data_IF_042061244566
#
_entry.id   IF_042061244566
#
_cell.length_a   1.000
_cell.length_b   1.000
_cell.length_c   1.000
_cell.angle_alpha   90.00
_cell.angle_beta   90.00
_cell.angle_gamma   90.00
#
_symmetry.space_group_name_H-M   'P 1'
#
loop_
_entity.id
_entity.type
_entity.pdbx_description
1 polymer ?
#
# COMPACT_ATOMS: atom_id res chain seq x y z
N UNK A 1 -18.98 18.51 15.03
CA UNK A 1 -18.23 17.58 13.90
C UNK A 1 -17.84 16.26 14.46
N UNK A 2 -18.98 15.56 13.63
CA UNK A 2 -19.06 14.08 14.01
C UNK A 2 -16.94 13.40 13.44
N UNK A 3 -16.38 12.93 14.40
CA UNK A 3 -15.01 12.28 14.38
C UNK A 3 -14.93 11.79 13.01
N UNK A 4 -14.32 11.69 11.96
CA UNK A 4 -14.61 10.72 11.13
C UNK A 4 -13.18 9.67 11.29
N UNK A 5 -13.87 8.36 11.61
CA UNK A 5 -12.80 6.87 11.53
C UNK A 5 -12.48 6.46 10.31
N UNK A 6 -11.27 6.59 10.05
CA UNK A 6 -10.60 5.63 8.78
C UNK A 6 -10.41 4.35 9.22
N UNK A 7 -10.71 3.03 8.98
CA UNK A 7 -10.08 1.56 9.28
C UNK A 7 -9.55 1.61 8.43
N UNK A 8 -8.70 1.97 7.41
CA UNK A 8 -8.16 1.81 6.20
C UNK A 8 -7.05 2.76 5.97
N UNK A 9 -5.55 2.58 6.21
CA UNK A 9 -4.92 3.49 5.57
C UNK A 9 -3.90 2.77 4.64
N UNK A 10 -4.60 2.74 3.38
CA UNK A 10 -4.07 2.34 1.66
C UNK A 10 -2.93 2.96 1.54
N UNK A 11 -1.95 2.91 1.87
CA UNK A 11 -0.25 3.11 1.41
C UNK A 11 0.24 2.43 0.59
N UNK A 12 1.51 2.71 -0.12
CA UNK A 12 2.41 1.57 -0.43
C UNK A 12 2.21 1.04 -1.73
N UNK A 13 2.67 1.21 -2.66
CA UNK A 13 3.09 0.11 -3.92
C UNK A 13 3.99 -0.70 -4.21
N UNK A 14 4.83 -1.79 -5.13
CA UNK A 14 5.62 -2.39 -5.54
C UNK A 14 6.79 -1.93 -5.28
N UNK A 15 7.27 -0.89 -5.37
CA UNK A 15 8.43 -0.05 -4.48
C UNK A 15 9.16 0.46 -3.11
N UNK A 16 7.58 0.94 -2.76
CA UNK A 16 8.15 1.58 -1.18
C UNK A 16 7.09 0.75 -0.21
N UNK A 17 6.55 -0.40 -0.77
CA UNK A 17 5.48 -0.83 0.60
C UNK A 17 5.98 -1.51 2.00
N UNK A 18 7.32 -1.24 2.24
CA UNK A 18 8.26 -1.67 3.11
C UNK A 18 8.29 0.20 4.39
N UNK A 19 8.63 0.65 3.35
CA UNK A 19 8.41 2.16 4.13
C UNK A 19 7.32 2.32 4.43
N UNK A 20 6.00 2.38 3.84
CA UNK A 20 4.52 2.35 3.59
C UNK A 20 4.08 1.02 4.94
N UNK A 21 4.22 0.09 5.27
CA UNK A 21 3.98 -0.60 6.76
C UNK A 21 5.21 -0.24 7.70
N UNK A 22 6.32 0.73 7.64
CA UNK A 22 7.01 1.58 8.44
C UNK A 22 6.07 2.40 9.19
N UNK A 23 5.41 3.36 8.17
CA UNK A 23 4.96 4.51 8.31
C UNK A 23 3.12 4.07 8.88
N UNK A 24 2.76 2.72 9.13
CA UNK A 24 1.31 2.33 9.41
C UNK A 24 0.87 1.91 8.78
N UNK A 25 0.87 1.54 7.69
CA UNK A 25 0.02 1.14 6.44
C UNK A 25 -1.19 0.07 6.97
N UNK A 26 -2.03 -0.26 7.03
CA UNK A 26 -2.45 -1.84 6.99
C UNK A 26 -3.04 -2.31 5.71
N UNK A 27 -3.10 -1.88 4.67
CA UNK A 27 -3.33 -2.16 3.26
C UNK A 27 -2.32 -1.36 2.48
N UNK A 28 -1.73 -2.75 1.43
CA UNK A 28 -0.35 -2.62 0.59
C UNK A 28 -1.18 -3.19 -0.62
N UNK A 29 -0.37 -1.88 -1.67
CA UNK A 29 -1.02 -2.36 -3.17
C UNK A 29 0.13 -2.76 -3.76
N UNK A 30 0.02 -4.40 -4.98
CA UNK A 30 1.22 -4.88 -4.65
C UNK A 30 0.78 -5.61 -6.27
N UNK A 31 1.42 -4.92 -7.44
CA UNK A 31 1.25 -5.73 -8.98
C UNK A 31 2.60 -6.23 -9.48
N UNK A 32 3.70 -5.45 -9.99
CA UNK A 32 4.65 -5.65 -10.76
C UNK A 32 5.59 -6.81 -9.62
N UNK A 33 5.54 -6.82 -8.39
CA UNK A 33 6.15 -7.94 -7.90
C UNK A 33 5.69 -8.83 -7.30
N UNK A 34 4.31 -9.11 -7.68
CA UNK A 34 4.07 -10.41 -8.02
C UNK A 34 3.78 -10.94 -9.26
N UNK A 35 3.44 -10.31 -10.51
CA UNK A 35 2.93 -10.34 -11.78
C UNK A 35 4.29 -10.50 -13.03
N UNK A 36 5.48 -9.54 -12.32
CA UNK A 36 6.23 -9.17 -13.10
C UNK A 36 5.95 -8.05 -14.11
N UNK A 37 7.14 -7.61 -14.90
CA UNK A 37 6.46 -6.59 -15.95
C UNK A 37 5.47 -7.06 -16.90
N UNK A 38 4.80 -6.59 -17.79
CA UNK A 38 3.68 -6.99 -18.54
C UNK A 38 4.35 -6.97 -19.44
N UNK A 39 5.42 -6.49 -20.22
CA UNK A 39 6.02 -6.02 -21.48
C UNK A 39 7.08 -7.86 -21.49
N UNK A 40 7.82 -8.38 -20.40
CA UNK A 40 8.87 -9.50 -20.23
C UNK A 40 8.13 -10.48 -21.48
#
# INVERSE_FOLDING_TARGET
YANVEANFLSMGMSNDYVIAIEEGANMIRIGTKIYGDRNK
#
